data_IF_700599936125
#
_entry.id   IF_700599936125
#
_cell.length_a   1.000
_cell.length_b   1.000
_cell.length_c   1.000
_cell.angle_alpha   90.00
_cell.angle_beta   90.00
_cell.angle_gamma   90.00
#
_symmetry.space_group_name_H-M   'P 1'
#
loop_
_entity.id
_entity.type
_entity.pdbx_description
1 polymer ?
#
# COMPACT_ATOMS: atom_id res chain seq x y z
N UNK A 1 -11.55 57.00 19.51
CA UNK A 1 -11.27 56.38 20.71
C UNK A 1 -12.10 55.10 20.74
N UNK A 2 -13.35 55.16 20.52
CA UNK A 2 -14.23 54.13 19.90
C UNK A 2 -13.30 53.08 19.21
N UNK A 3 -12.97 53.25 18.11
CA UNK A 3 -12.58 52.48 16.90
C UNK A 3 -10.75 51.51 17.23
N UNK A 4 -10.22 52.56 17.90
CA UNK A 4 -8.83 51.71 19.00
C UNK A 4 -9.03 50.91 20.02
N UNK A 5 -10.50 51.04 20.74
CA UNK A 5 -10.70 49.65 21.51
C UNK A 5 -11.36 48.28 20.64
N UNK A 6 -11.81 48.80 19.65
CA UNK A 6 -12.26 47.67 19.19
C UNK A 6 -11.53 46.95 18.42
N UNK A 7 -10.15 47.59 17.75
CA UNK A 7 -8.94 46.97 17.59
C UNK A 7 -7.80 46.46 18.09
N UNK A 8 -7.99 46.14 20.03
CA UNK A 8 -7.23 45.95 20.83
C UNK A 8 -8.26 44.82 21.18
N UNK A 9 -9.61 44.80 21.05
CA UNK A 9 -10.25 43.63 21.66
C UNK A 9 -9.93 42.87 20.39
N UNK A 10 -10.47 42.73 19.03
CA UNK A 10 -10.17 42.05 18.17
C UNK A 10 -8.90 41.05 18.41
N UNK A 11 -7.65 42.10 18.58
CA UNK A 11 -5.93 41.00 17.98
C UNK A 11 -5.68 40.40 19.57
N UNK A 12 -6.42 41.01 20.76
CA UNK A 12 -6.71 39.87 22.20
C UNK A 12 -7.22 38.56 21.81
N UNK A 13 -8.42 38.54 20.83
CA UNK A 13 -9.25 37.65 20.90
C UNK A 13 -8.26 36.55 20.12
N UNK A 14 -7.75 36.77 18.43
CA UNK A 14 -6.97 36.65 18.13
C UNK A 14 -5.90 35.48 18.61
N UNK A 15 -5.10 36.53 19.59
CA UNK A 15 -4.08 35.99 20.56
C UNK A 15 -4.19 34.83 21.08
N UNK A 16 -5.70 35.14 21.76
CA UNK A 16 -6.37 33.99 22.63
C UNK A 16 -6.51 32.97 21.88
N UNK A 17 -6.86 32.97 20.66
CA UNK A 17 -7.45 31.84 20.01
C UNK A 17 -5.80 30.90 19.50
N UNK A 18 -5.03 31.78 19.20
CA UNK A 18 -3.93 30.94 18.65
C UNK A 18 -2.95 30.61 19.85
N UNK A 19 -3.16 30.83 21.06
CA UNK A 19 -2.30 30.15 22.21
C UNK A 19 -3.20 28.47 22.64
N UNK A 20 -4.57 28.74 22.52
CA UNK A 20 -5.18 27.95 22.93
C UNK A 20 -4.99 26.08 21.73
N UNK A 21 -4.53 26.47 21.02
CA UNK A 21 -4.65 25.57 19.71
C UNK A 21 -3.29 24.33 19.66
N UNK A 22 -2.33 25.38 20.44
CA UNK A 22 -0.85 24.08 20.59
C UNK A 22 -1.10 23.46 22.18
N UNK A 23 -1.87 24.14 23.01
CA UNK A 23 -2.25 23.56 24.60
C UNK A 23 -3.39 22.38 23.98
N UNK A 24 -4.14 22.82 23.11
CA UNK A 24 -4.79 21.49 23.49
C UNK A 24 -4.66 20.25 22.98
N UNK A 25 -3.72 20.34 21.43
CA UNK A 25 -2.70 19.55 20.69
C UNK A 25 -2.27 18.66 21.96
N UNK A 26 -1.04 19.09 22.86
CA UNK A 26 -0.09 18.60 23.76
C UNK A 26 -0.83 17.75 24.78
N UNK A 27 -2.53 18.71 25.56
CA UNK A 27 -3.14 17.48 26.40
C UNK A 27 -3.79 16.33 25.66
N UNK A 28 -4.25 16.07 24.85
CA UNK A 28 -4.44 14.96 24.12
C UNK A 28 -3.03 14.31 23.53
N UNK A 29 -2.00 14.35 23.50
CA UNK A 29 -0.65 14.16 23.27
C UNK A 29 -0.03 13.49 24.48
N UNK A 30 -0.21 13.60 25.73
CA UNK A 30 0.06 13.45 26.42
C UNK A 30 -1.11 12.09 27.35
N UNK A 31 -2.65 12.43 26.95
CA UNK A 31 -3.54 11.31 27.22
C UNK A 31 -3.18 9.95 26.58
N UNK A 32 -3.34 10.42 25.50
CA UNK A 32 -2.13 9.39 24.21
C UNK A 32 -1.12 8.44 25.19
N UNK A 33 -0.17 9.02 25.18
CA UNK A 33 1.02 8.41 25.67
C UNK A 33 0.66 8.11 27.27
N UNK A 34 -0.25 8.62 27.84
CA UNK A 34 -0.53 7.81 29.21
C UNK A 34 -0.74 6.03 28.74
N UNK A 35 -2.26 6.49 27.59
CA UNK A 35 -2.62 4.91 27.33
C UNK A 35 -1.77 4.08 26.67
N UNK A 36 -1.08 4.39 25.70
CA UNK A 36 -0.13 3.79 25.25
C UNK A 36 1.18 3.36 26.56
N UNK A 37 1.02 3.84 27.57
CA UNK A 37 1.82 2.97 28.39
C UNK A 37 0.66 2.14 29.26
N UNK A 38 -0.56 1.65 29.08
CA UNK A 38 -1.19 0.81 29.88
C UNK A 38 -1.30 -0.08 28.46
N UNK A 39 -1.71 -0.26 27.29
CA UNK A 39 -1.19 -1.09 26.25
C UNK A 39 -0.01 -1.79 26.82
N UNK A 40 1.03 -1.39 26.87
CA UNK A 40 2.54 -2.00 26.48
C UNK A 40 2.32 -2.93 28.16
N UNK A 41 1.37 -2.30 29.27
CA UNK A 41 1.72 -3.51 30.78
C UNK A 41 0.46 -4.26 30.52
N UNK A 42 -0.28 -4.54 29.20
CA UNK A 42 -1.41 -5.21 29.12
C UNK A 42 -2.76 -5.35 30.07
N UNK A 43 -3.10 -3.94 30.38
CA UNK A 43 -4.28 -3.77 31.00
C UNK A 43 -5.25 -3.46 30.46
N UNK A 44 -5.69 -4.03 29.92
CA UNK A 44 -7.39 -3.97 28.71
C UNK A 44 -8.08 -3.28 29.67
N UNK A 45 -8.66 -3.74 30.63
CA UNK A 45 -9.72 -2.65 30.95
C UNK A 45 -9.38 -1.11 31.71
N UNK A 46 -7.74 -1.03 32.15
CA UNK A 46 -7.53 0.50 32.33
C UNK A 46 -7.98 1.09 31.12
N UNK A 47 -7.05 0.71 29.36
CA UNK A 47 -6.81 0.87 28.49
C UNK A 47 -8.48 1.43 28.59
N UNK A 48 -9.44 0.70 28.08
CA UNK A 48 -10.51 0.98 27.81
C UNK A 48 -11.25 2.36 28.73
N UNK A 49 -11.12 2.31 30.04
CA UNK A 49 -11.68 3.39 30.86
C UNK A 49 -10.86 4.55 30.47
N UNK A 50 -8.98 4.88 30.17
CA UNK A 50 -8.61 5.91 29.36
C UNK A 50 -9.17 6.72 28.56
N UNK A 51 -9.29 5.36 27.23
CA UNK A 51 -9.90 5.57 26.04
C UNK A 51 -11.40 6.35 25.71
N UNK A 52 -12.07 6.01 27.35
CA UNK A 52 -13.85 6.74 27.46
C UNK A 52 -13.27 7.89 27.74
N UNK A 53 -12.24 8.47 28.65
CA UNK A 53 -12.17 9.99 29.34
C UNK A 53 -11.60 10.56 28.44
N UNK A 54 -10.80 9.83 27.03
CA UNK A 54 -10.72 10.72 26.09
C UNK A 54 -11.82 11.23 25.22
N UNK A 55 -12.69 10.05 24.93
CA UNK A 55 -13.75 10.23 24.54
C UNK A 55 -14.83 11.00 25.03
N UNK A 56 -14.85 11.13 26.25
CA UNK A 56 -15.60 12.33 27.13
C UNK A 56 -15.38 13.61 26.83
N UNK A 57 -13.76 13.54 27.09
CA UNK A 57 -13.30 15.15 26.72
C UNK A 57 -13.55 15.17 25.70
N UNK A 58 -13.30 14.94 24.39
CA UNK A 58 -12.74 14.96 23.10
C UNK A 58 -14.57 15.59 22.44
N UNK A 59 -15.76 14.75 23.01
CA UNK A 59 -16.80 14.72 23.40
C UNK A 59 -17.54 16.66 23.67
N UNK A 60 -16.81 17.12 24.71
CA UNK A 60 -17.34 18.02 25.33
C UNK A 60 -16.63 19.23 24.79
N UNK A 61 -15.26 19.13 23.95
CA UNK A 61 -15.09 20.13 23.17
C UNK A 61 -14.83 19.48 21.71
N UNK A 62 -15.93 18.84 21.37
CA UNK A 62 -16.80 18.70 19.76
C UNK A 62 -15.52 18.48 18.61
N UNK A 63 -14.61 17.40 19.64
CA UNK A 63 -13.16 17.23 18.40
C UNK A 63 -13.86 15.88 17.79
N UNK A 64 -14.49 16.06 17.26
CA UNK A 64 -14.85 14.49 16.70
C UNK A 64 -14.26 13.45 16.26
N UNK A 65 -12.42 13.59 15.38
CA UNK A 65 -11.64 12.76 14.92
C UNK A 65 -11.02 12.33 17.04
N UNK A 66 -11.09 12.93 17.49
CA UNK A 66 -10.42 12.28 18.76
C UNK A 66 -11.22 11.55 18.95
N UNK A 67 -12.67 12.19 19.18
CA UNK A 67 -13.87 10.96 19.51
C UNK A 67 -13.91 9.72 19.12
N UNK A 68 -13.78 9.93 17.59
CA UNK A 68 -13.66 8.66 16.69
C UNK A 68 -12.20 7.48 17.43
N UNK A 69 -10.93 8.10 17.60
CA UNK A 69 -10.19 7.47 17.56
C UNK A 69 -10.30 6.59 19.11
N UNK A 70 -10.67 7.74 19.85
CA UNK A 70 -10.99 6.98 21.62
C UNK A 70 -12.38 5.68 21.39
N UNK A 71 -12.96 6.32 21.03
CA UNK A 71 -14.22 5.50 20.85
C UNK A 71 -13.64 3.62 20.06
N UNK A 72 -13.08 3.55 18.99
CA UNK A 72 -12.42 2.64 18.02
C UNK A 72 -11.66 2.30 19.52
N UNK A 73 -10.63 2.80 19.85
CA UNK A 73 -9.72 2.28 20.62
C UNK A 73 -10.53 1.38 21.69
N UNK A 74 -11.60 2.16 22.45
CA UNK A 74 -11.96 1.52 23.92
C UNK A 74 -12.75 -0.23 23.20
N UNK A 75 -13.54 0.63 21.69
CA UNK A 75 -14.22 -0.82 21.10
C UNK A 75 -13.15 -2.23 21.04
N UNK A 76 -12.43 -1.82 20.28
CA UNK A 76 -11.02 -3.13 20.00
C UNK A 76 -10.92 -3.75 21.44
N UNK A 77 -10.76 -2.96 22.68
CA UNK A 77 -10.45 -3.75 23.80
C UNK A 77 -11.48 -4.24 24.38
N UNK A 78 -12.57 -3.71 24.70
CA UNK A 78 -13.84 -4.43 24.55
C UNK A 78 -14.05 -5.78 24.22
N UNK A 79 -13.61 -5.76 22.62
CA UNK A 79 -14.13 -6.86 21.94
C UNK A 79 -13.22 -7.41 22.40
N UNK A 80 -11.52 -7.75 22.50
CA UNK A 80 -10.75 -8.41 23.25
C UNK A 80 -11.10 -9.43 24.87
N UNK A 81 -11.71 -8.34 25.38
CA UNK A 81 -12.24 -9.03 27.41
C UNK A 81 -13.93 -9.38 26.98
N UNK A 82 -14.50 -8.50 25.89
CA UNK A 82 -16.18 -9.50 25.74
C UNK A 82 -16.61 -9.34 24.40
N UNK A 83 -16.09 -10.95 23.70
CA UNK A 83 -16.29 -10.81 22.05
C UNK A 83 -17.78 -9.83 21.81
N UNK A 84 -19.08 -9.99 22.59
CA UNK A 84 -20.16 -10.01 22.24
C UNK A 84 -20.60 -8.44 22.23
N UNK A 85 -19.63 -7.87 22.80
CA UNK A 85 -20.00 -6.55 22.84
C UNK A 85 -19.01 -5.52 21.65
N UNK A 86 -18.87 -6.13 20.58
CA UNK A 86 -18.48 -5.90 19.31
C UNK A 86 -19.74 -5.77 18.46
N UNK A 87 -21.21 -6.32 18.68
CA UNK A 87 -22.38 -5.95 18.49
C UNK A 87 -22.76 -5.12 18.61
N UNK A 88 -22.69 -4.45 20.01
CA UNK A 88 -23.17 -3.36 20.71
C UNK A 88 -22.48 -2.34 20.16
N UNK A 89 -20.71 -2.58 20.25
CA UNK A 89 -20.11 -0.75 19.48
C UNK A 89 -20.07 -0.93 18.13
N UNK A 90 -21.23 -1.79 17.35
CA UNK A 90 -21.17 -1.55 15.82
C UNK A 90 -22.39 -0.44 16.05
N UNK A 91 -23.57 -1.25 16.47
CA UNK A 91 -24.76 -0.71 16.76
C UNK A 91 -24.70 0.40 17.13
N UNK A 92 -23.95 1.04 17.90
CA UNK A 92 -23.60 2.27 18.53
C UNK A 92 -22.73 3.15 17.13
N UNK A 93 -21.92 2.85 16.41
CA UNK A 93 -21.19 3.43 15.53
C UNK A 93 -22.39 3.91 14.06
N UNK A 94 -23.14 2.61 14.01
CA UNK A 94 -24.39 2.62 13.02
C UNK A 94 -25.51 3.80 13.31
N UNK A 95 -25.84 4.04 14.47
CA UNK A 95 -26.62 5.32 15.18
C UNK A 95 -25.89 6.72 15.12
N UNK A 96 -24.64 6.55 15.08
CA UNK A 96 -23.86 7.79 15.42
C UNK A 96 -24.24 7.86 13.62
N UNK A 97 -23.12 7.49 12.89
CA UNK A 97 -23.49 7.32 11.32
C UNK A 97 -24.69 7.62 11.16
N UNK A 98 -25.98 7.55 11.45
CA UNK A 98 -27.00 7.97 10.96
C UNK A 98 -27.60 9.53 11.59
N UNK A 99 -27.02 9.99 12.73
CA UNK A 99 -27.52 11.14 13.65
C UNK A 99 -26.45 11.60 13.23
N UNK A 100 -25.32 11.82 12.44
CA UNK A 100 -24.48 13.25 12.83
C UNK A 100 -24.84 13.40 11.26
N UNK A 101 -25.11 15.18 11.44
CA UNK A 101 -25.15 16.43 10.27
C UNK A 101 -24.09 16.03 9.43
N UNK A 102 -23.02 16.08 10.17
CA UNK A 102 -21.50 16.38 8.89
C UNK A 102 -21.37 15.11 7.94
N UNK A 103 -21.02 15.27 6.63
CA UNK A 103 -20.56 14.75 6.05
C UNK A 103 -19.67 13.87 5.94
N UNK A 104 -18.57 14.26 6.35
CA UNK A 104 -17.10 14.10 6.51
C UNK A 104 -17.34 13.13 7.79
N UNK A 105 -18.17 13.37 8.95
CA UNK A 105 -17.99 12.10 9.87
C UNK A 105 -18.57 11.37 9.57
N UNK A 106 -19.78 10.95 8.74
CA UNK A 106 -20.19 10.31 8.11
C UNK A 106 -19.86 9.11 6.96
N UNK A 107 -19.24 9.60 6.47
CA UNK A 107 -18.40 8.89 5.33
C UNK A 107 -17.32 8.04 5.98
N UNK A 108 -16.72 8.89 6.85
CA UNK A 108 -15.53 8.23 7.92
C UNK A 108 -16.17 6.80 8.56
N UNK A 109 -17.40 6.86 9.62
CA UNK A 109 -18.17 6.05 10.26
C UNK A 109 -18.84 4.67 9.05
N UNK A 110 -18.99 5.20 7.82
CA UNK A 110 -19.46 4.16 7.10
C UNK A 110 -18.25 3.32 6.42
N UNK A 111 -17.47 4.33 6.17
CA UNK A 111 -16.10 3.21 5.58
C UNK A 111 -15.82 2.53 6.60
N UNK A 112 -15.47 2.88 8.28
CA UNK A 112 -15.38 1.22 9.37
C UNK A 112 -16.51 1.00 9.39
N UNK A 113 -17.30 1.05 9.22
CA UNK A 113 -18.61 -0.45 9.19
C UNK A 113 -18.42 -1.39 8.36
N UNK A 114 -18.38 -0.51 7.49
CA UNK A 114 -17.86 -1.30 5.89
C UNK A 114 -16.76 -2.42 6.20
N UNK A 115 -15.79 -1.81 6.69
CA UNK A 115 -14.92 -2.95 7.24
C UNK A 115 -14.96 -3.91 8.17
N UNK A 116 -15.77 -3.11 9.10
CA UNK A 116 -15.70 -4.36 9.99
C UNK A 116 -17.09 -5.65 9.82
N UNK A 117 -17.74 -4.87 8.82
CA UNK A 117 -19.51 -5.85 8.66
C UNK A 117 -18.71 -6.58 7.46
N UNK A 118 -17.44 -6.45 6.14
CA UNK A 118 -16.84 -7.34 5.19
C UNK A 118 -17.18 -8.70 5.32
N UNK A 119 -16.55 -9.25 6.58
CA UNK A 119 -16.42 -10.54 7.02
C UNK A 119 -17.39 -10.59 7.08
N UNK A 120 -18.61 -10.65 7.83
CA UNK A 120 -19.70 -11.28 8.28
C UNK A 120 -21.10 -11.16 6.81
N UNK A 121 -21.10 -10.23 6.61
CA UNK A 121 -22.08 -9.70 5.38
C UNK A 121 -21.39 -8.70 4.33
N UNK A 122 -21.17 -9.48 3.02
CA UNK A 122 -20.60 -8.21 2.27
C UNK A 122 -21.55 -7.73 1.67
N UNK A 123 -22.78 -8.41 1.57
CA UNK A 123 -23.30 -7.22 1.10
C UNK A 123 -23.54 -5.53 1.65
N UNK A 124 -24.40 -5.97 2.87
CA UNK A 124 -24.24 -4.90 3.81
C UNK A 124 -22.94 -4.13 4.04
N UNK A 125 -21.84 -4.77 4.11
CA UNK A 125 -20.23 -4.30 4.28
C UNK A 125 -20.32 -3.06 2.54
N UNK A 126 -20.51 -3.79 1.95
CA UNK A 126 -20.39 -3.15 0.55
C UNK A 126 -20.92 -1.83 0.42
N UNK A 127 -22.60 -1.92 1.10
CA UNK A 127 -23.32 -0.82 1.01
C UNK A 127 -22.87 0.30 2.12
N UNK A 128 -21.99 0.18 2.97
CA UNK A 128 -21.40 1.16 3.78
C UNK A 128 -20.20 1.74 2.98
N UNK A 129 -19.50 0.56 2.17
CA UNK A 129 -18.40 1.50 1.56
C UNK A 129 -18.77 2.28 0.62
N UNK A 130 -19.85 1.94 -0.43
CA UNK A 130 -20.47 3.09 -0.77
C UNK A 130 -20.69 4.07 -0.38
N UNK A 131 -21.76 4.46 0.29
CA UNK A 131 -22.41 5.15 1.29
C UNK A 131 -21.06 5.83 2.21
N UNK A 132 -20.05 5.86 2.02
CA UNK A 132 -18.89 6.25 2.68
C UNK A 132 -18.46 7.35 1.62
N UNK A 133 -18.78 7.02 0.23
CA UNK A 133 -18.12 7.32 -0.74
C UNK A 133 -19.08 8.56 -1.22
N UNK A 134 -20.36 8.56 -1.43
CA UNK A 134 -21.48 8.77 -1.80
C UNK A 134 -21.33 10.19 -2.38
N UNK A 135 -20.93 11.53 -1.25
CA UNK A 135 -20.73 12.64 -1.27
C UNK A 135 -19.18 13.25 -1.48
N UNK A 136 -18.69 12.51 -2.91
CA UNK A 136 -17.71 12.74 -3.86
C UNK A 136 -17.13 14.23 -3.56
N UNK A 137 -17.89 15.34 -4.17
CA UNK A 137 -17.63 16.61 -4.34
C UNK A 137 -17.33 17.52 -2.80
N UNK A 138 -17.87 17.00 -2.08
CA UNK A 138 -17.74 17.52 -0.79
C UNK A 138 -16.61 16.74 -0.37
N UNK A 139 -16.21 15.48 -0.14
CA UNK A 139 -15.18 14.85 0.49
C UNK A 139 -13.95 15.52 -0.29
N UNK A 140 -13.64 15.32 -1.63
CA UNK A 140 -13.01 15.83 -2.12
C UNK A 140 -11.98 17.13 -1.75
N UNK A 141 -12.69 18.18 -1.19
CA UNK A 141 -12.52 19.60 -0.46
C UNK A 141 -12.00 19.25 1.50
N UNK A 142 -11.92 18.31 1.79
CA UNK A 142 -11.60 17.93 3.18
C UNK A 142 -10.50 17.58 3.11
N UNK A 143 -9.48 18.23 3.77
CA UNK A 143 -8.17 17.56 3.41
C UNK A 143 -7.46 16.46 4.89
N UNK A 144 -7.00 15.90 4.63
CA UNK A 144 -6.44 14.42 5.53
C UNK A 144 -6.01 15.25 6.79
N UNK A 145 -5.32 16.40 6.92
CA UNK A 145 -4.90 17.01 7.91
C UNK A 145 -5.77 16.94 9.43
N UNK A 146 -6.95 17.31 9.18
CA UNK A 146 -7.71 17.34 9.87
C UNK A 146 -7.96 15.93 10.47
N UNK A 147 -7.60 15.27 9.99
CA UNK A 147 -7.92 13.48 10.48
C UNK A 147 -6.27 12.89 11.08
N UNK A 148 -5.51 13.73 11.61
CA UNK A 148 -4.65 13.36 11.83
C UNK A 148 -4.80 12.61 13.21
N UNK A 149 -5.53 12.84 14.21
CA UNK A 149 -5.90 11.93 15.57
C UNK A 149 -5.96 10.67 14.95
N UNK A 150 -6.33 10.03 13.75
CA UNK A 150 -6.79 9.12 13.53
C UNK A 150 -6.14 8.21 12.58
N UNK A 151 -5.62 8.74 11.46
CA UNK A 151 -5.12 8.88 10.66
C UNK A 151 -3.09 8.72 11.04
N UNK A 152 -2.69 7.73 10.77
CA UNK A 152 -0.81 7.82 10.65
C UNK A 152 -0.38 7.82 9.22
N UNK A 153 -0.50 9.26 8.93
CA UNK A 153 0.31 9.97 7.18
C UNK A 153 1.58 9.27 7.47
N UNK A 154 2.07 8.16 7.00
CA UNK A 154 3.65 7.84 6.72
C UNK A 154 4.04 8.54 5.29
N UNK A 155 5.40 8.59 5.82
CA UNK A 155 5.59 9.88 4.11
C UNK A 155 5.71 8.66 2.88
N UNK A 156 5.88 7.69 2.90
CA UNK A 156 5.21 6.85 1.98
C UNK A 156 3.67 7.01 1.13
N UNK A 157 2.91 7.41 2.18
CA UNK A 157 1.43 7.81 2.53
C UNK A 157 0.72 9.30 1.51
N UNK A 158 2.16 10.27 2.01
CA UNK A 158 2.04 11.34 1.33
C UNK A 158 2.00 11.47 -0.39
N UNK A 159 2.75 10.03 -0.77
CA UNK A 159 2.49 10.22 -2.05
C UNK A 159 1.40 9.47 -2.91
N UNK A 160 1.07 8.94 -2.10
CA UNK A 160 -0.83 8.16 -2.69
C UNK A 160 -1.76 8.82 -1.89
N UNK A 161 -1.73 9.44 -0.85
CA UNK A 161 -2.84 9.94 -0.41
C UNK A 161 -2.77 11.67 -0.64
N UNK A 162 -3.40 11.99 -1.57
CA UNK A 162 -3.16 13.55 -1.86
C UNK A 162 -4.45 13.91 -0.84
N UNK A 163 -4.25 14.43 0.02
CA UNK A 163 -4.61 15.54 1.00
C UNK A 163 -5.96 15.65 1.03
N UNK A 164 -6.52 14.81 0.62
CA UNK A 164 -8.31 14.98 0.92
C UNK A 164 -8.67 13.56 0.91
N UNK A 165 -10.36 13.77 1.81
CA UNK A 165 -10.78 12.44 2.34
C UNK A 165 -11.75 11.51 1.46
N UNK A 166 -11.71 11.85 -0.02
CA UNK A 166 -12.30 11.29 -0.89
C UNK A 166 -11.12 10.32 -1.07
N UNK A 167 -9.87 10.58 -1.81
CA UNK A 167 -8.91 9.77 -2.06
C UNK A 167 -8.75 8.75 -0.65
N UNK A 168 -8.56 9.22 0.17
CA UNK A 168 -8.44 8.02 1.01
C UNK A 168 -9.52 7.24 1.71
N UNK A 169 -10.67 7.13 1.88
CA UNK A 169 -11.94 6.85 1.66
C UNK A 169 -11.77 5.79 0.71
N UNK A 170 -11.40 6.12 -0.56
CA UNK A 170 -11.51 5.30 -2.19
C UNK A 170 -10.86 4.25 -2.18
N UNK A 171 -9.71 4.71 -1.86
CA UNK A 171 -8.50 4.34 -1.56
C UNK A 171 -8.69 2.78 -0.55
N UNK A 172 -8.58 2.93 0.68
CA UNK A 172 -9.81 2.10 1.59
C UNK A 172 -10.35 1.27 1.37
N UNK A 173 -11.41 1.51 0.76
CA UNK A 173 -12.54 1.01 0.18
C UNK A 173 -11.82 -0.27 -0.58
N UNK A 174 -11.84 0.44 -2.09
CA UNK A 174 -10.68 -0.77 -2.94
C UNK A 174 -9.71 -1.85 -2.45
N UNK A 175 -8.98 -1.29 -1.32
CA UNK A 175 -8.31 -2.20 -0.41
C UNK A 175 -8.95 -3.46 -0.11
N UNK A 176 -10.30 -3.29 0.92
CA UNK A 176 -11.15 -4.11 2.01
C UNK A 176 -12.00 -4.31 0.71
N UNK A 177 -12.40 -4.00 -0.58
CA UNK A 177 -13.18 -4.85 -1.45
C UNK A 177 -12.19 -6.24 -2.55
N UNK A 178 -11.54 -5.88 -2.50
CA UNK A 178 -10.21 -6.61 -2.89
C UNK A 178 -9.84 -7.72 -2.19
N UNK A 179 -9.50 -7.28 -0.81
CA UNK A 179 -9.15 -8.53 0.23
C UNK A 179 -10.64 -9.66 0.15
N UNK A 180 -11.72 -9.11 0.33
CA UNK A 180 -12.94 -10.01 0.38
C UNK A 180 -13.51 -10.80 -0.60
N UNK A 181 -12.77 -10.43 -1.89
CA UNK A 181 -13.29 -10.57 -3.05
C UNK A 181 -13.51 -12.32 -3.42
N UNK A 182 -12.84 -12.84 -3.53
CA UNK A 182 -12.71 -14.41 -3.35
C UNK A 182 -13.58 -15.08 -2.46
N UNK A 183 -13.91 -14.52 -1.28
CA UNK A 183 -14.96 -14.97 -0.37
C UNK A 183 -16.33 -14.75 -0.88
N UNK A 184 -16.35 -13.68 -1.53
CA UNK A 184 -17.79 -12.83 -2.19
C UNK A 184 -17.60 -13.30 -3.57
N UNK A 185 -17.38 -14.33 -4.27
CA UNK A 185 -16.90 -15.06 -5.52
C UNK A 185 -17.75 -16.32 -5.21
N UNK A 186 -16.71 -16.61 -3.94
CA UNK A 186 -17.25 -18.27 -3.73
C UNK A 186 -18.75 -18.23 -3.25
N UNK A 187 -18.85 -17.34 -2.17
CA UNK A 187 -20.48 -17.22 -2.09
C UNK A 187 -21.68 -17.12 -3.32
N UNK A 188 -21.05 -16.66 -4.19
CA UNK A 188 -21.97 -16.44 -4.83
C UNK A 188 -21.99 -17.44 -6.61
N UNK A 189 -21.21 -18.12 -6.06
CA UNK A 189 -21.07 -19.16 -7.04
C UNK A 189 -20.67 -18.94 -8.22
N UNK A 190 -19.97 -17.53 -8.36
CA UNK A 190 -19.89 -17.19 -9.56
C UNK A 190 -18.60 -17.47 -9.82
N UNK A 191 -18.01 -17.35 -11.41
CA UNK A 191 -16.96 -17.05 -11.99
C UNK A 191 -16.39 -15.89 -12.36
N UNK A 192 -15.32 -15.54 -12.04
CA UNK A 192 -15.07 -14.13 -12.17
C UNK A 192 -14.39 -13.47 -13.60
N UNK A 193 -15.26 -13.97 -14.40
CA UNK A 193 -15.23 -14.17 -16.01
C UNK A 193 -16.19 -12.63 -16.22
N UNK A 194 -15.62 -11.60 -16.26
CA UNK A 194 -15.91 -10.38 -16.72
C UNK A 194 -15.40 -10.64 -18.03
N UNK A 195 -16.54 -10.89 -19.26
CA UNK A 195 -16.66 -11.11 -20.34
C UNK A 195 -16.49 -9.23 -20.96
N UNK A 196 -14.96 -8.68 -20.84
CA UNK A 196 -14.92 -6.95 -20.82
C UNK A 196 -14.01 -6.85 -22.24
N UNK A 197 -15.10 -6.71 -23.12
CA UNK A 197 -14.00 -6.21 -24.84
C UNK A 197 -13.17 -4.73 -24.15
N UNK A 198 -12.52 -4.92 -23.43
CA UNK A 198 -11.32 -3.28 -23.01
C UNK A 198 -9.96 -3.52 -23.27
N UNK A 199 -10.05 -2.74 -24.30
CA UNK A 199 -7.84 -2.86 -24.44
C UNK A 199 -7.19 -2.25 -24.16
N UNK A 200 -7.70 -1.06 -23.56
CA UNK A 200 -7.08 0.11 -23.09
C UNK A 200 -7.62 0.88 -21.35
N UNK A 201 -6.95 1.81 -21.17
CA UNK A 201 -7.59 2.67 -20.25
C UNK A 201 -8.29 3.95 -20.99
N UNK A 202 -8.33 4.31 -21.87
CA UNK A 202 -8.96 5.11 -21.78
C UNK A 202 -10.62 4.42 -22.18
N UNK A 203 -10.59 3.56 -22.86
CA UNK A 203 -11.87 2.54 -22.85
C UNK A 203 -12.89 2.17 -21.27
N UNK A 204 -11.09 1.58 -20.23
CA UNK A 204 -11.81 1.44 -18.69
C UNK A 204 -12.11 2.25 -18.24
N UNK A 205 -12.12 3.96 -18.18
CA UNK A 205 -12.34 5.12 -18.00
C UNK A 205 -13.97 5.27 -18.13
N UNK A 206 -14.76 4.99 -19.59
CA UNK A 206 -15.63 5.44 -19.69
C UNK A 206 -16.24 4.08 -19.51
N UNK A 207 -16.14 2.68 -19.79
CA UNK A 207 -16.96 1.98 -19.48
C UNK A 207 -17.24 1.61 -18.17
N UNK A 208 -19.25 0.78 -18.81
CA UNK A 208 -20.05 0.97 -17.88
C UNK A 208 -20.42 -0.41 -17.14
N UNK A 209 -19.54 -0.69 -15.98
CA UNK A 209 -19.51 -1.85 -15.12
C UNK A 209 -20.90 -2.16 -14.87
N UNK A 210 -21.82 -2.89 -14.98
CA UNK A 210 -23.10 -3.14 -14.50
C UNK A 210 -22.92 -4.83 -13.57
N UNK A 211 -22.94 -4.62 -12.30
CA UNK A 211 -22.80 -5.70 -11.39
C UNK A 211 -23.59 -6.77 -11.36
N UNK A 212 -23.04 -7.79 -11.48
CA UNK A 212 -23.88 -8.85 -11.51
C UNK A 212 -24.83 -9.77 -10.44
N UNK A 213 -24.24 -9.05 -9.36
CA UNK A 213 -24.56 -9.15 -7.97
C UNK A 213 -24.76 -8.32 -7.05
N UNK A 214 -25.64 -8.14 -5.99
CA UNK A 214 -25.47 -7.21 -5.30
C UNK A 214 -24.40 -6.90 -4.23
N UNK A 215 -23.28 -8.65 -4.84
CA UNK A 215 -22.05 -8.58 -3.61
C UNK A 215 -20.75 -8.45 -4.79
N UNK A 216 -21.15 -7.56 -5.80
CA UNK A 216 -19.96 -7.52 -7.16
C UNK A 216 -18.81 -7.01 -6.45
N UNK A 217 -18.00 -6.52 -6.15
CA UNK A 217 -16.90 -6.55 -5.21
C UNK A 217 -16.05 -6.27 -6.40
N UNK A 218 -15.85 -6.75 -7.47
CA UNK A 218 -15.44 -6.46 -8.70
C UNK A 218 -15.53 -5.32 -9.48
N UNK A 219 -16.81 -5.55 -9.92
CA UNK A 219 -17.58 -3.95 -10.31
C UNK A 219 -17.27 -2.93 -9.28
N UNK A 220 -17.62 -2.91 -8.58
CA UNK A 220 -17.83 -1.83 -7.74
C UNK A 220 -16.00 -1.55 -7.35
N UNK A 221 -14.81 -2.53 -7.25
CA UNK A 221 -13.47 -1.93 -7.04
C UNK A 221 -13.07 -0.80 -8.38
N UNK A 222 -13.83 -1.55 -9.69
CA UNK A 222 -13.60 -0.49 -11.07
C UNK A 222 -14.16 0.30 -11.06
N UNK A 223 -15.38 0.77 -10.78
CA UNK A 223 -16.73 1.79 -10.39
C UNK A 223 -15.72 2.80 -9.51
N UNK A 224 -14.39 2.31 -8.22
CA UNK A 224 -14.41 3.23 -7.81
C UNK A 224 -12.63 3.80 -8.40
N UNK A 225 -12.02 2.82 -8.98
CA UNK A 225 -11.26 3.26 -9.24
C UNK A 225 -11.48 4.50 -10.72
N UNK A 226 -12.66 4.08 -11.45
CA UNK A 226 -12.85 4.96 -12.33
C UNK A 226 -13.32 6.18 -12.16
N UNK A 227 -14.12 6.36 -10.82
CA UNK A 227 -14.07 7.55 -9.68
C UNK A 227 -13.45 8.42 -9.17
N UNK A 228 -11.91 7.80 -9.07
CA UNK A 228 -10.90 8.28 -9.33
C UNK A 228 -10.02 8.76 -10.44
N UNK A 229 -10.81 8.52 -10.77
CA UNK A 229 -9.32 8.78 -12.33
C UNK A 229 -10.18 10.03 -12.72
N UNK A 230 -11.74 9.57 -12.49
CA UNK A 230 -12.57 11.39 -13.07
C UNK A 230 -12.32 12.28 -11.92
N UNK A 231 -11.94 12.48 -10.79
CA UNK A 231 -11.25 12.82 -10.42
C UNK A 231 -10.62 14.18 -10.09
N UNK A 232 -9.50 13.19 -10.43
CA UNK A 232 -8.20 13.69 -11.05
C UNK A 232 -7.70 14.11 -12.71
N UNK A 233 -8.74 14.21 -13.84
CA UNK A 233 -8.67 14.37 -14.99
C UNK A 233 -8.71 16.00 -15.09
N UNK A 234 -7.64 16.55 -14.33
CA UNK A 234 -7.51 17.92 -14.37
C UNK A 234 -6.35 17.92 -14.87
N UNK A 235 -5.40 18.90 -15.28
CA UNK A 235 -4.09 19.25 -16.10
C UNK A 235 -3.47 19.75 -14.05
N UNK A 236 -4.01 20.10 -13.11
CA UNK A 236 -3.31 20.47 -11.97
C UNK A 236 -3.41 19.18 -10.98
N UNK A 237 -4.25 17.79 -11.24
CA UNK A 237 -4.29 16.81 -10.85
C UNK A 237 -3.40 16.06 -11.25
N UNK A 238 -3.19 15.88 -12.21
CA UNK A 238 -2.41 14.78 -13.40
C UNK A 238 -1.58 14.05 -12.52
N UNK A 239 -0.85 14.50 -11.89
CA UNK A 239 -0.26 13.86 -10.62
C UNK A 239 -1.36 12.37 -10.34
N UNK A 240 -2.10 13.06 -9.47
CA UNK A 240 -3.29 11.51 -8.60
C UNK A 240 -3.43 10.70 -9.73
N UNK A 241 -4.22 11.25 -10.91
CA UNK A 241 -4.58 10.63 -12.25
C UNK A 241 -3.92 9.74 -12.47
N UNK A 242 -2.34 9.93 -13.00
CA UNK A 242 -1.16 8.92 -13.02
C UNK A 242 -1.06 7.51 -11.91
N UNK A 243 -0.85 8.29 -11.03
CA UNK A 243 -0.75 7.11 -9.53
C UNK A 243 -2.16 6.41 -9.83
N UNK A 244 -2.85 6.53 -9.50
CA UNK A 244 -4.00 5.72 -9.75
C UNK A 244 -4.37 4.93 -10.95
N UNK A 245 -4.20 5.23 -12.12
CA UNK A 245 -4.14 4.63 -13.79
C UNK A 245 -2.89 3.78 -13.04
N UNK A 246 -1.81 3.80 -12.57
CA UNK A 246 -0.95 2.57 -12.38
C UNK A 246 -1.66 1.88 -11.67
N UNK A 247 -2.12 2.12 -10.18
CA UNK A 247 -2.61 1.28 -9.46
C UNK A 247 -3.76 0.21 -10.35
N UNK A 248 -4.29 1.45 -11.16
CA UNK A 248 -5.73 0.33 -11.80
C UNK A 248 -5.10 -0.48 -12.64
N UNK A 249 -3.99 -0.26 -13.26
CA UNK A 249 -3.80 -1.36 -14.86
C UNK A 249 -3.12 -2.24 -14.06
N UNK A 250 -2.48 -1.92 -12.93
CA UNK A 250 -1.48 -3.22 -12.06
C UNK A 250 -2.86 -4.10 -11.65
N UNK A 251 -4.48 -3.47 -10.86
CA UNK A 251 -5.15 -4.75 -10.40
C UNK A 251 -5.82 -5.02 -11.55
N UNK A 252 -6.20 -4.12 -13.31
CA UNK A 252 -6.55 -5.24 -14.53
C UNK A 252 -5.50 -6.09 -14.87
N UNK A 253 -4.35 -6.05 -14.97
CA UNK A 253 -3.17 -6.84 -15.17
C UNK A 253 -3.61 -8.12 -14.44
N UNK A 254 -3.68 -8.39 -13.47
CA UNK A 254 -3.33 -8.96 -12.06
C UNK A 254 -5.28 -9.66 -12.44
N UNK A 255 -6.20 -9.02 -12.79
CA UNK A 255 -7.09 -10.12 -12.88
C UNK A 255 -8.10 -9.94 -14.33
N UNK A 256 -7.12 -9.50 -15.22
CA UNK A 256 -8.31 -9.51 -16.74
C UNK A 256 -7.28 -8.94 -17.15
N UNK A 257 -6.15 -10.20 -17.27
CA UNK A 257 -4.53 -10.57 -18.77
C UNK A 257 -5.17 -10.98 -19.40
N UNK A 258 -6.31 -11.72 -19.77
CA UNK A 258 -6.97 -11.58 -21.26
C UNK A 258 -6.79 -10.25 -22.06
N UNK A 259 -7.38 -9.61 -21.59
CA UNK A 259 -7.59 -7.93 -21.91
C UNK A 259 -6.34 -7.17 -21.80
N UNK A 260 -6.33 -6.97 -20.68
CA UNK A 260 -4.92 -6.22 -19.87
C UNK A 260 -3.48 -7.46 -19.88
N UNK A 261 -2.91 -7.29 -21.30
CA UNK A 261 -2.27 -8.05 -21.54
C UNK A 261 -0.52 -7.50 -20.59
N UNK A 262 0.36 -8.11 -20.64
CA UNK A 262 1.65 -7.67 -20.26
C UNK A 262 2.18 -6.56 -21.13
N UNK A 263 2.20 -6.95 -22.52
CA UNK A 263 2.01 -5.69 -23.69
C UNK A 263 1.21 -4.76 -23.88
N UNK A 264 -0.08 -4.78 -23.10
CA UNK A 264 -1.03 -3.91 -23.58
C UNK A 264 -0.48 -2.70 -22.26
N UNK A 265 -0.61 -3.29 -20.77
CA UNK A 265 0.08 -2.51 -19.66
C UNK A 265 1.49 -1.96 -20.31
N UNK A 266 2.12 -2.45 -21.00
CA UNK A 266 3.81 -1.95 -21.27
C UNK A 266 2.96 -0.37 -22.67
N UNK A 267 2.69 -0.60 -23.36
CA UNK A 267 2.23 0.08 -24.51
C UNK A 267 1.50 1.48 -23.90
N UNK A 268 0.37 1.34 -22.70
CA UNK A 268 -0.02 2.30 -21.69
C UNK A 268 1.13 2.75 -21.15
N UNK A 269 1.73 2.47 -20.15
CA UNK A 269 2.69 2.87 -19.54
C UNK A 269 3.63 3.92 -20.31
N UNK A 270 4.14 3.32 -21.27
CA UNK A 270 5.11 4.33 -22.37
C UNK A 270 4.12 5.26 -23.16
N UNK A 271 2.89 4.99 -23.34
CA UNK A 271 2.18 6.17 -23.77
C UNK A 271 1.92 7.42 -22.37
N UNK A 272 1.53 6.53 -21.33
CA UNK A 272 2.05 7.92 -20.11
C UNK A 272 2.89 8.98 -20.06
N UNK A 273 3.87 7.92 -20.05
CA UNK A 273 5.61 8.61 -20.11
C UNK A 273 5.94 9.39 -21.15
N UNK A 274 5.36 9.25 -22.14
CA UNK A 274 5.65 10.30 -23.18
C UNK A 274 4.93 11.31 -23.23
N UNK A 275 3.56 10.82 -23.14
CA UNK A 275 2.24 12.01 -23.21
C UNK A 275 2.31 12.91 -21.88
N UNK A 276 2.59 12.87 -20.62
CA UNK A 276 2.56 13.53 -19.42
C UNK A 276 4.76 13.79 -18.72
N UNK A 277 5.41 14.33 -19.66
CA UNK A 277 7.00 14.07 -19.53
C UNK A 277 6.53 15.32 -18.35
N UNK A 278 6.02 15.97 -18.21
CA UNK A 278 6.74 17.08 -16.88
C UNK A 278 5.76 16.94 -15.72
N UNK A 279 5.11 15.70 -15.86
CA UNK A 279 4.08 15.27 -14.51
C UNK A 279 5.48 14.97 -13.43
N UNK A 280 5.51 15.34 -12.61
CA UNK A 280 6.16 14.90 -11.06
C UNK A 280 6.42 13.67 -11.22
N UNK A 281 5.26 12.65 -10.59
CA UNK A 281 5.20 11.34 -10.84
C UNK A 281 5.23 10.40 -12.35
N UNK A 282 5.68 10.87 -13.36
CA UNK A 282 6.21 10.10 -14.19
C UNK A 282 7.18 8.95 -13.85
N UNK A 283 8.22 9.59 -12.77
CA UNK A 283 8.58 8.13 -12.76
C UNK A 283 8.48 6.77 -11.80
N UNK A 284 7.01 6.99 -11.38
CA UNK A 284 6.41 5.72 -10.92
C UNK A 284 5.89 4.58 -11.91
N UNK A 285 5.62 5.69 -13.49
CA UNK A 285 5.44 4.92 -14.84
C UNK A 285 6.35 4.29 -14.94
N UNK A 286 7.62 4.75 -15.01
CA UNK A 286 8.96 4.12 -15.43
C UNK A 286 9.12 2.74 -14.57
N UNK A 287 8.79 3.22 -12.86
CA UNK A 287 9.23 1.24 -12.51
C UNK A 287 8.15 0.63 -12.11
N UNK A 288 6.85 1.32 -12.96
CA UNK A 288 6.12 0.23 -13.47
C UNK A 288 6.26 -0.69 -14.58
N UNK A 289 6.80 0.20 -15.61
CA UNK A 289 7.29 -0.59 -17.05
C UNK A 289 8.59 -1.78 -16.63
N UNK A 290 9.17 -0.80 -16.02
CA UNK A 290 10.51 -2.12 -15.38
C UNK A 290 9.94 -3.27 -14.89
N UNK A 291 9.01 -2.97 -13.88
CA UNK A 291 8.21 -4.17 -13.63
C UNK A 291 7.79 -4.96 -14.81
N UNK A 292 6.71 -4.48 -15.39
CA UNK A 292 6.14 -5.46 -16.51
C UNK A 292 7.37 -5.91 -17.32
N UNK A 293 8.06 -5.66 -17.40
CA UNK A 293 9.13 -5.67 -18.20
C UNK A 293 10.26 -7.23 -17.54
N UNK A 294 10.41 -6.84 -15.99
CA UNK A 294 10.66 -8.03 -15.66
C UNK A 294 10.09 -9.50 -16.00
N UNK A 295 8.28 -9.52 -15.94
CA UNK A 295 7.90 -10.15 -16.10
C UNK A 295 7.98 -11.25 -17.39
N UNK A 296 8.88 -10.32 -18.48
CA UNK A 296 9.16 -10.81 -19.71
C UNK A 296 10.61 -11.46 -19.74
N UNK A 297 11.21 -11.48 -18.64
CA UNK A 297 12.06 -11.44 -18.72
C UNK A 297 13.34 -10.68 -19.64
N UNK A 298 13.07 -9.34 -20.08
CA UNK A 298 13.49 -8.14 -20.60
C UNK A 298 14.78 -7.45 -20.58
N UNK A 299 15.30 -8.11 -19.57
CA UNK A 299 16.37 -7.38 -18.90
C UNK A 299 16.93 -6.31 -19.45
N UNK A 300 17.27 -6.38 -20.78
CA UNK A 300 17.91 -5.18 -21.47
C UNK A 300 16.99 -4.04 -21.46
N UNK A 301 16.30 -4.29 -22.01
CA UNK A 301 14.84 -3.06 -22.46
C UNK A 301 14.36 -2.71 -21.21
N UNK A 302 14.61 -3.61 -19.82
CA UNK A 302 14.59 -2.98 -18.42
C UNK A 302 15.58 -2.03 -17.88
N UNK A 303 16.61 -2.22 -18.61
CA UNK A 303 17.82 -1.63 -17.72
C UNK A 303 17.73 -0.11 -18.59
N UNK A 304 17.22 0.08 -19.94
CA UNK A 304 17.67 1.15 -20.49
C UNK A 304 16.76 1.91 -19.99
N UNK A 305 15.17 1.12 -20.15
CA UNK A 305 14.25 2.06 -19.29
C UNK A 305 14.14 2.55 -18.18
N UNK A 306 14.90 1.69 -17.04
CA UNK A 306 15.35 2.00 -15.94
C UNK A 306 16.27 3.35 -15.87
N UNK A 307 17.65 3.53 -16.56
CA UNK A 307 18.44 4.39 -16.96
C UNK A 307 17.53 6.14 -17.54
N UNK A 308 17.08 5.25 -18.52
CA UNK A 308 16.23 6.64 -19.16
C UNK A 308 15.31 7.61 -17.97
N UNK A 309 14.76 6.57 -16.99
CA UNK A 309 13.99 7.59 -16.23
C UNK A 309 14.70 7.92 -14.95
N UNK A 310 16.24 7.45 -14.49
CA UNK A 310 16.78 7.91 -13.87
C UNK A 310 17.32 9.40 -14.49
N UNK A 311 18.01 9.63 -15.55
CA UNK A 311 18.48 10.54 -16.40
C UNK A 311 17.46 11.95 -16.54
N UNK A 312 15.89 11.25 -17.09
CA UNK A 312 14.75 12.19 -16.80
C UNK A 312 14.76 13.02 -15.33
N UNK A 313 14.59 11.96 -14.16
CA UNK A 313 14.19 12.87 -13.12
C UNK A 313 14.81 12.95 -11.90
N UNK A 314 16.11 13.03 -12.08
CA UNK A 314 17.29 12.99 -11.26
C UNK A 314 17.34 13.48 -10.19
N UNK A 315 16.25 14.38 -9.59
CA UNK A 315 15.08 15.14 -8.16
C UNK A 315 14.44 13.90 -7.86
N UNK A 316 13.60 13.44 -8.22
CA UNK A 316 12.24 12.72 -8.11
C UNK A 316 12.49 11.72 -6.63
N UNK A 317 11.87 12.10 -5.84
CA UNK A 317 11.73 11.64 -4.32
C UNK A 317 12.27 10.27 -4.43
N UNK A 318 11.43 9.12 -4.92
CA UNK A 318 11.63 7.76 -5.04
C UNK A 318 12.40 7.23 -5.92
N UNK A 319 13.52 8.38 -6.70
CA UNK A 319 14.38 7.94 -7.79
C UNK A 319 15.42 6.44 -7.28
N UNK A 320 16.00 6.55 -6.36
CA UNK A 320 16.10 5.58 -5.15
C UNK A 320 15.96 3.49 -5.84
N UNK A 321 14.56 4.27 -5.99
CA UNK A 321 13.64 2.71 -6.28
C UNK A 321 14.53 2.39 -7.71
N UNK A 322 14.52 2.91 -8.97
CA UNK A 322 15.07 3.26 -10.31
C UNK A 322 16.20 2.49 -9.81
N UNK A 323 17.41 3.23 -8.92
CA UNK A 323 18.34 3.01 -8.57
C UNK A 323 18.75 2.04 -8.74
N UNK A 324 17.60 1.07 -7.62
CA UNK A 324 18.22 -0.29 -7.09
C UNK A 324 17.69 -1.06 -8.07
N UNK A 325 16.98 -0.92 -8.97
CA UNK A 325 16.64 -1.88 -10.21
C UNK A 325 17.91 -1.85 -10.91
N UNK A 326 17.95 -0.81 -11.19
CA UNK A 326 19.37 -0.66 -12.05
C UNK A 326 20.79 -1.65 -11.11
N UNK A 327 21.13 -1.54 -9.80
CA UNK A 327 22.17 -2.22 -9.79
C UNK A 327 21.64 -3.80 -9.52
N UNK A 328 20.55 -3.84 -9.09
CA UNK A 328 19.64 -5.16 -9.04
C UNK A 328 20.14 -5.93 -10.88
N UNK A 329 19.97 -5.15 -11.73
CA UNK A 329 20.12 -5.74 -12.77
C UNK A 329 21.29 -5.82 -13.33
N UNK A 330 22.48 -4.98 -12.89
CA UNK A 330 24.21 -4.79 -12.92
C UNK A 330 24.94 -5.60 -12.01
N UNK A 331 24.18 -6.27 -11.18
CA UNK A 331 24.85 -7.07 -9.89
C UNK A 331 25.56 -8.77 -10.41
N UNK A 332 26.58 -8.78 -10.58
CA UNK A 332 27.13 -9.93 -10.91
C UNK A 332 26.61 -11.06 -9.68
N UNK A 333 25.94 -12.01 -10.11
CA UNK A 333 25.41 -13.41 -8.92
C UNK A 333 25.84 -14.53 -9.90
N UNK A 334 26.53 -15.81 -9.14
CA UNK A 334 26.76 -16.86 -9.10
C UNK A 334 25.81 -17.92 -8.25
N UNK A 335 25.61 -18.53 -8.44
CA UNK A 335 24.77 -19.73 -7.66
C UNK A 335 25.89 -21.72 -8.34
N UNK A 336 25.81 -22.18 -7.62
CA UNK A 336 26.06 -23.56 -7.78
C UNK A 336 25.06 -24.43 -7.03
N UNK A 337 24.66 -25.69 -7.97
CA UNK A 337 23.61 -26.36 -7.73
C UNK A 337 24.44 -28.09 -7.96
N UNK A 338 24.20 -28.77 -6.78
CA UNK A 338 25.11 -29.61 -6.81
C UNK A 338 23.93 -31.00 -6.56
N UNK A 339 23.68 -31.70 -6.89
CA UNK A 339 23.68 -33.04 -6.77
C UNK A 339 23.96 -33.67 -5.91
N UNK A 340 23.28 -34.82 -5.01
CA UNK A 340 23.87 -35.64 -4.13
C UNK A 340 24.24 -36.43 -5.06
N UNK A 341 25.50 -36.78 -4.58
CA UNK A 341 26.37 -38.02 -5.39
C UNK A 341 26.92 -39.28 -4.79
N UNK A 342 27.04 -39.95 -5.36
CA UNK A 342 27.51 -41.88 -4.72
C UNK A 342 28.78 -41.52 -5.54
N UNK A 343 29.94 -42.79 -4.76
CA UNK A 343 31.06 -43.21 -5.41
C UNK A 343 31.29 -44.10 -6.41
N UNK A 344 31.51 -43.35 -7.61
CA UNK A 344 32.02 -43.87 -8.88
C UNK A 344 30.77 -43.56 -9.86
N UNK A 345 30.03 -42.39 -9.55
CA UNK A 345 28.71 -41.80 -10.49
C UNK A 345 29.36 -40.82 -11.26
N UNK A 346 28.81 -40.59 -12.29
CA UNK A 346 28.85 -39.55 -12.93
C UNK A 346 28.33 -37.89 -12.24
N UNK A 347 28.93 -36.92 -11.60
CA UNK A 347 28.80 -35.87 -11.25
C UNK A 347 28.35 -34.16 -12.01
N UNK A 348 27.42 -33.84 -11.89
CA UNK A 348 26.86 -32.27 -12.94
C UNK A 348 27.13 -31.41 -11.71
N UNK A 349 27.61 -30.29 -12.16
CA UNK A 349 27.24 -29.19 -10.95
C UNK A 349 26.78 -27.94 -12.34
N UNK A 350 25.54 -27.89 -11.88
CA UNK A 350 24.64 -27.01 -12.22
C UNK A 350 25.38 -25.44 -12.02
N UNK A 351 25.58 -24.82 -13.31
CA UNK A 351 25.88 -23.20 -12.82
C UNK A 351 25.28 -22.39 -13.39
N UNK A 352 25.09 -21.31 -12.55
CA UNK A 352 23.59 -20.77 -12.85
C UNK A 352 24.56 -19.11 -12.43
N UNK A 353 24.96 -17.95 -13.61
CA UNK A 353 25.87 -16.95 -13.43
C UNK A 353 25.16 -15.59 -14.07
N UNK A 354 25.15 -14.84 -13.66
CA UNK A 354 25.00 -13.28 -14.47
C UNK A 354 25.98 -12.07 -14.19
N UNK A 355 26.54 -11.58 -14.86
CA UNK A 355 27.34 -10.24 -15.38
C UNK A 355 28.13 -10.74 -14.93
N UNK A 356 29.40 -11.95 -14.89
CA UNK A 356 30.36 -12.33 -14.98
C UNK A 356 30.83 -12.50 -16.42
N UNK A 357 32.29 -12.21 -16.61
CA UNK A 357 33.04 -12.68 -18.33
C UNK A 357 33.78 -13.70 -17.87
N UNK A 358 33.82 -15.02 -16.72
CA UNK A 358 34.56 -15.37 -16.57
C UNK A 358 34.26 -16.22 -15.35
N UNK A 359 34.11 -17.89 -15.46
CA UNK A 359 34.14 -18.98 -14.00
C UNK A 359 35.02 -19.62 -13.81
N UNK A 360 35.48 -20.09 -12.67
CA UNK A 360 37.12 -20.61 -12.49
C UNK A 360 36.12 -21.53 -11.23
N UNK A 361 36.19 -22.99 -11.77
CA UNK A 361 35.95 -23.90 -10.95
C UNK A 361 37.17 -24.63 -10.50
N UNK A 362 37.39 -24.56 -9.27
CA UNK A 362 38.05 -25.53 -8.26
C UNK A 362 37.66 -27.04 -7.60
N UNK A 363 38.17 -27.84 -7.80
CA UNK A 363 37.57 -29.30 -7.09
C UNK A 363 38.83 -29.43 -6.86
N UNK A 364 38.60 -29.58 -4.81
CA UNK A 364 39.79 -30.38 -3.93
C UNK A 364 38.60 -31.67 -3.15
N UNK A 365 40.45 -32.52 -3.31
CA UNK A 365 39.75 -33.33 -2.36
C UNK A 365 39.93 -33.62 -0.90
N UNK A 366 38.99 -33.51 -0.15
CA UNK A 366 39.13 -33.08 1.33
C UNK A 366 39.26 -34.00 2.23
N UNK A 367 39.97 -34.33 3.19
CA UNK A 367 39.99 -35.19 4.16
C UNK A 367 39.25 -34.86 5.60
N UNK A 368 37.84 -34.61 5.40
CA UNK A 368 36.57 -34.36 6.77
C UNK A 368 36.82 -35.36 7.64
N UNK A 369 37.10 -34.84 8.81
CA UNK A 369 37.26 -35.73 9.98
C UNK A 369 34.91 -35.91 10.15
N UNK A 370 34.40 -36.77 10.19
CA UNK A 370 33.58 -36.87 9.87
C UNK A 370 32.44 -36.47 11.37
N UNK A 371 32.64 -35.16 11.72
CA UNK A 371 32.02 -34.62 12.45
C UNK A 371 30.54 -33.10 12.21
N UNK A 372 29.22 -33.45 12.00
CA UNK A 372 28.71 -32.64 11.51
C UNK A 372 29.12 -31.10 11.58
N UNK A 373 29.55 -30.78 13.05
CA UNK A 373 30.05 -29.15 13.42
C UNK A 373 30.91 -28.52 12.20
N UNK A 374 31.97 -29.33 11.61
CA UNK A 374 32.55 -29.28 10.55
C UNK A 374 31.94 -28.51 9.04
N UNK A 375 30.65 -29.14 8.47
CA UNK A 375 30.15 -29.02 7.27
C UNK A 375 28.85 -27.85 7.86
N UNK A 376 28.90 -27.24 8.89
CA UNK A 376 27.93 -26.37 9.40
C UNK A 376 28.85 -25.08 9.53
N UNK A 377 30.19 -25.11 9.74
CA UNK A 377 31.08 -24.20 10.21
C UNK A 377 31.65 -23.28 8.52
N UNK A 378 30.67 -22.87 7.70
CA UNK A 378 30.92 -21.75 6.40
C UNK A 378 32.16 -20.78 6.57
N UNK A 379 33.16 -21.45 7.03
CA UNK A 379 34.63 -20.03 7.17
C UNK A 379 35.32 -20.20 5.89
N UNK A 380 36.08 -19.01 5.51
CA UNK A 380 36.82 -18.43 4.62
C UNK A 380 38.25 -19.22 4.82
N UNK A 381 38.28 -20.43 5.62
CA UNK A 381 39.57 -21.00 5.34
C UNK A 381 39.59 -22.60 5.35
N UNK A 382 38.49 -22.87 5.05
CA UNK A 382 38.06 -24.29 4.60
C UNK A 382 38.94 -25.00 3.66
N UNK A 383 39.64 -24.32 2.75
CA UNK A 383 40.48 -24.49 1.93
C UNK A 383 42.49 -25.12 2.15
N UNK A 384 42.72 -23.75 3.23
CA UNK A 384 43.64 -24.29 3.68
C UNK A 384 43.87 -25.05 4.59
N UNK A 385 42.47 -25.55 5.65
CA UNK A 385 42.41 -26.51 6.68
C UNK A 385 42.08 -27.96 6.14
N UNK A 386 41.63 -27.90 4.88
CA UNK A 386 41.46 -29.45 4.89
C UNK A 386 40.91 -29.89 3.57
N UNK A 387 41.49 -28.95 2.34
CA UNK A 387 42.31 -29.04 1.01
C UNK A 387 43.32 -30.24 0.86
N UNK A 388 43.13 -31.26 0.56
CA UNK A 388 44.40 -31.87 0.26
C UNK A 388 44.97 -31.89 -1.12
N UNK A 389 44.27 -31.30 -1.95
CA UNK A 389 44.80 -31.48 -3.28
C UNK A 389 43.75 -30.94 -4.26
N UNK A 390 44.42 -30.06 -5.48
CA UNK A 390 43.59 -28.94 -5.81
C UNK A 390 43.39 -29.74 -7.54
N UNK A 391 42.54 -29.82 -7.72
CA UNK A 391 42.52 -30.21 -9.31
C UNK A 391 41.87 -29.24 -10.63
N UNK A 392 42.62 -28.74 -11.07
CA UNK A 392 42.04 -27.31 -11.92
C UNK A 392 41.21 -27.68 -13.20
N UNK A 393 40.32 -26.94 -13.45
CA UNK A 393 39.34 -27.38 -14.63
C UNK A 393 39.05 -25.90 -14.63
N UNK A 394 39.53 -25.46 -16.06
CA UNK A 394 39.08 -24.47 -16.69
C UNK A 394 38.20 -24.49 -17.92
N UNK A 395 37.29 -23.51 -17.98
CA UNK A 395 36.41 -23.71 -19.41
C UNK A 395 36.35 -22.83 -19.87
N UNK A 396 37.25 -22.14 -21.48
CA UNK A 396 36.86 -20.62 -21.75
C UNK A 396 35.25 -20.51 -21.81
N UNK A 397 34.79 -19.67 -21.04
CA UNK A 397 32.98 -19.19 -20.99
C UNK A 397 33.17 -18.41 -22.79
N UNK A 398 32.48 -18.93 -23.39
CA UNK A 398 31.93 -18.06 -24.57
C UNK A 398 31.35 -16.61 -24.32
N UNK A 399 30.94 -15.29 -24.36
CA UNK A 399 30.13 -15.13 -24.56
C UNK A 399 29.01 -14.78 -25.54
N UNK A 400 28.09 -14.98 -25.11
CA UNK A 400 26.39 -14.82 -25.86
C UNK A 400 26.36 -13.65 -26.06
#
# INVERSE_FOLDING_TARGET
>A
IVDMKIRYLSLIVLLVMSVFAPIQAQTYDNLWKELEVLERKDLPQSVISEAMKIYDKAKAEQNVPQMMKAYLTAMQYRSLLTPDSLKVDMNGLEQWASQTGSVEDKAILYSILGEMTMSADVKKGLGYLQASLKDKDRLLLVPVEKLRPMVRVGEASKRYFRDNLYNLLARRAIQIMQQYRWQAAAKANQTNSLSVDMTDMDQFVTYQFVPVSDCDLTAAVMQTYQSLLKAYDTETEREGWLLTGIDALNYLYRNFSGNFSNDVCQQELRKWIHTYPAVKTVPEAYLALAQFLQYQNNQVERLRIVREGIAGYPRYEGINQLKNIEKEILNASLSLEIATAYPGEQQSVKVNYKNLTGITLQLYKVNLPVTSAVLQNRTTHFESKYALSLIHISEPTRPY
#
